data_IF_763022057387
#
_entry.id   IF_763022057387
#
_cell.length_a   1.000
_cell.length_b   1.000
_cell.length_c   1.000
_cell.angle_alpha   90.00
_cell.angle_beta   90.00
_cell.angle_gamma   90.00
#
_symmetry.space_group_name_H-M   'P 1'
#
loop_
_entity.id
_entity.type
_entity.pdbx_description
1 polymer ?
#
# COMPACT_ATOMS: atom_id res chain seq x y z
N UNK A 1 -8.69 -8.00 -9.58
CA UNK A 1 -7.52 -9.20 -9.14
C UNK A 1 -6.50 -9.13 -10.64
N UNK A 2 -5.11 -8.98 -9.92
CA UNK A 2 -4.26 -9.18 -10.69
C UNK A 2 -2.84 -10.30 -10.71
N UNK A 3 -2.69 -11.14 -11.76
CA UNK A 3 -2.33 -12.05 -11.99
C UNK A 3 -0.82 -11.59 -12.21
N UNK A 4 -0.08 -12.33 -11.33
CA UNK A 4 1.60 -12.08 -11.27
C UNK A 4 1.94 -13.06 -11.65
N UNK A 5 3.00 -13.17 -12.79
CA UNK A 5 4.01 -14.32 -13.08
C UNK A 5 5.32 -14.49 -12.14
N UNK A 6 5.84 -15.34 -11.80
CA UNK A 6 6.84 -15.47 -11.36
C UNK A 6 8.24 -14.96 -11.86
N UNK A 7 8.76 -13.84 -10.37
CA UNK A 7 9.81 -12.88 -10.55
C UNK A 7 10.00 -11.72 -9.45
N UNK A 8 10.78 -11.42 -9.69
CA UNK A 8 11.00 -10.07 -8.43
C UNK A 8 10.33 -8.77 -9.35
N UNK A 9 9.09 -8.35 -8.28
CA UNK A 9 8.63 -7.23 -8.59
C UNK A 9 9.34 -6.02 -7.70
N UNK A 10 9.01 -5.03 -7.95
CA UNK A 10 8.98 -3.34 -7.10
C UNK A 10 7.19 -2.87 -7.06
N UNK A 11 7.27 -2.62 -5.64
CA UNK A 11 5.91 -1.93 -5.07
C UNK A 11 5.63 -0.83 -4.65
N UNK A 12 5.18 0.08 -5.17
CA UNK A 12 5.04 1.53 -4.43
C UNK A 12 3.49 2.58 -4.09
N UNK A 13 3.52 2.60 -2.89
CA UNK A 13 2.34 2.84 -2.25
C UNK A 13 2.61 4.34 -2.17
N UNK A 14 2.02 5.47 -2.16
CA UNK A 14 1.66 6.65 -2.46
C UNK A 14 0.06 7.20 -1.62
N UNK A 15 0.46 7.88 -0.37
CA UNK A 15 -0.96 8.05 0.10
C UNK A 15 -1.03 9.22 0.58
N UNK A 16 -2.26 9.88 0.51
CA UNK A 16 -2.51 11.55 0.75
C UNK A 16 -3.56 11.43 1.69
N UNK A 17 -3.49 11.70 3.13
CA UNK A 17 -4.54 11.44 4.15
C UNK A 17 -4.18 12.52 5.36
N UNK A 18 -5.38 12.60 6.32
CA UNK A 18 -4.98 13.27 7.58
C UNK A 18 -4.46 12.25 8.28
N UNK A 19 -4.81 10.67 8.33
CA UNK A 19 -4.64 9.64 9.47
C UNK A 19 -4.45 8.40 8.38
N UNK A 20 -3.61 7.59 8.23
CA UNK A 20 -3.42 6.39 7.79
C UNK A 20 -2.47 5.13 8.36
N UNK A 21 -3.21 4.25 8.61
CA UNK A 21 -2.27 3.17 8.65
C UNK A 21 -3.26 2.16 7.85
N UNK A 22 -2.08 1.67 6.77
CA UNK A 22 -2.33 0.23 5.64
C UNK A 22 -0.96 -0.04 6.01
N UNK A 23 -1.10 -1.22 5.41
CA UNK A 23 -0.13 -2.62 5.04
C UNK A 23 -0.23 -3.17 3.75
N UNK A 24 0.78 -3.03 3.11
CA UNK A 24 1.32 -3.85 1.98
C UNK A 24 1.04 -5.53 2.40
N UNK A 25 0.32 -5.94 1.48
CA UNK A 25 0.23 -7.56 2.56
C UNK A 25 0.05 -8.81 0.88
N UNK A 26 0.92 -9.73 1.45
CA UNK A 26 0.79 -10.87 0.41
C UNK A 26 0.73 -12.08 1.15
N UNK A 27 -0.78 -12.47 -0.29
CA UNK A 27 -1.47 -13.55 0.23
C UNK A 27 -2.27 -13.88 1.22
N UNK A 28 -2.41 -12.89 2.68
CA UNK A 28 -3.15 -12.61 3.93
C UNK A 28 -2.68 -11.58 4.05
N UNK A 29 -3.94 -10.81 4.96
CA UNK A 29 -3.72 -9.44 5.53
C UNK A 29 -2.71 -9.82 6.84
N UNK A 30 -2.76 -10.88 7.23
CA UNK A 30 -1.78 -11.39 8.59
C UNK A 30 -0.17 -11.12 7.74
N UNK A 31 -0.08 -11.42 6.89
CA UNK A 31 1.39 -11.25 6.23
C UNK A 31 1.78 -9.79 5.62
N UNK A 32 2.33 -9.01 6.47
CA UNK A 32 2.89 -7.47 6.04
C UNK A 32 3.62 -7.72 5.47
N UNK A 33 4.05 -6.85 4.38
CA UNK A 33 5.38 -6.81 3.58
C UNK A 33 6.11 -5.47 3.27
N UNK A 34 5.25 -4.37 3.80
CA UNK A 34 5.48 -3.06 4.10
C UNK A 34 4.48 -2.40 4.63
N UNK A 35 4.71 -0.90 5.34
CA UNK A 35 3.65 -0.26 5.47
C UNK A 35 3.28 1.12 5.48
N UNK A 36 2.75 1.95 5.96
CA UNK A 36 2.29 3.32 5.82
C UNK A 36 1.57 3.79 7.06
N UNK A 37 2.40 4.33 8.35
CA UNK A 37 1.52 3.92 9.65
C UNK A 37 1.70 5.86 9.76
N UNK A 38 0.83 6.84 10.23
CA UNK A 38 0.59 8.03 10.43
C UNK A 38 -0.59 8.37 10.95
N UNK A 39 -0.34 9.22 12.04
CA UNK A 39 -1.71 9.93 12.94
C UNK A 39 -1.04 11.09 13.09
N UNK A 40 -1.31 11.88 11.92
CA UNK A 40 -1.50 13.31 12.21
C UNK A 40 -2.22 14.44 12.65
N UNK A 41 -3.03 14.53 13.86
CA UNK A 41 -3.77 15.55 14.15
C UNK A 41 -4.16 16.60 13.64
N UNK A 42 -2.99 17.18 13.11
CA UNK A 42 -2.30 18.79 12.48
C UNK A 42 -2.36 18.72 11.21
N UNK A 43 -3.15 17.60 10.15
CA UNK A 43 -3.33 18.51 8.44
C UNK A 43 -2.78 17.42 7.73
N UNK A 44 -3.37 17.51 6.44
CA UNK A 44 -2.65 16.35 5.57
C UNK A 44 -1.26 16.47 5.46
N UNK A 45 -1.15 15.31 5.41
CA UNK A 45 0.09 14.31 5.02
C UNK A 45 0.56 13.57 3.76
N UNK A 46 1.64 13.74 2.91
CA UNK A 46 1.89 12.99 1.91
C UNK A 46 2.81 12.23 1.93
N UNK A 47 2.66 10.85 2.13
CA UNK A 47 3.70 9.73 2.29
C UNK A 47 4.23 8.69 1.29
N UNK A 48 4.73 7.81 1.11
CA UNK A 48 5.40 6.72 0.32
C UNK A 48 6.20 5.85 1.12
N UNK A 49 5.71 4.30 0.53
CA UNK A 49 6.59 3.82 0.54
C UNK A 49 6.85 2.34 -0.77
N UNK A 50 7.57 2.36 -0.31
CA UNK A 50 8.25 0.93 -1.55
C UNK A 50 8.64 -0.32 -0.76
N UNK A 51 8.38 -0.91 -1.54
CA UNK A 51 9.45 -2.29 -1.55
C UNK A 51 9.37 -3.14 -2.61
N UNK A 52 10.64 -4.13 -2.35
CA UNK A 52 10.94 -5.38 -3.72
C UNK A 52 10.68 -6.87 -3.13
N UNK A 53 9.94 -7.67 -3.64
CA UNK A 53 9.53 -8.74 -3.41
C UNK A 53 9.92 -9.47 -4.67
N UNK A 54 9.97 -10.64 -4.61
CA UNK A 54 9.85 -12.11 -5.40
C UNK A 54 8.74 -12.64 -5.36
N UNK A 55 8.03 -12.89 -6.15
CA UNK A 55 6.85 -13.66 -6.29
C UNK A 55 6.48 -15.06 -6.70
N UNK A 56 4.99 -15.90 -6.50
CA UNK A 56 5.34 -17.14 -7.18
C UNK A 56 4.16 -16.69 -7.98
N UNK A 57 3.87 -17.53 -8.87
CA UNK A 57 2.43 -17.40 -9.61
C UNK A 57 1.13 -17.70 -8.47
N UNK A 58 0.39 -16.75 -8.72
CA UNK A 58 -0.20 -17.47 -7.74
C UNK A 58 -0.81 -16.50 -6.57
N UNK A 59 0.43 -15.90 -6.01
CA UNK A 59 0.37 -14.89 -4.90
C UNK A 59 -0.17 -13.69 -5.43
N UNK A 60 -0.67 -13.22 -4.16
CA UNK A 60 -1.58 -11.60 -4.59
C UNK A 60 -0.96 -10.41 -3.48
N UNK A 61 -1.22 -9.52 -3.98
CA UNK A 61 -0.09 -8.31 -3.16
C UNK A 61 -1.71 -7.37 -3.38
N UNK A 62 -1.85 -6.90 -2.12
CA UNK A 62 -2.46 -5.75 -1.91
C UNK A 62 -3.03 -4.83 -0.66
N UNK A 63 -3.29 -3.67 -0.55
CA UNK A 63 -2.93 -2.59 0.45
C UNK A 63 -4.15 -3.25 1.12
N UNK A 64 -4.52 -2.96 2.36
CA UNK A 64 -5.01 -3.19 3.28
C UNK A 64 -5.06 -1.93 4.97
N UNK A 65 -6.01 -2.10 5.19
CA UNK A 65 -6.28 -1.12 6.18
C UNK A 65 -5.76 -2.12 7.58
N UNK A 66 -5.01 -1.32 8.48
CA UNK A 66 -5.10 -1.30 9.76
C UNK A 66 -6.05 -1.88 10.44
N UNK A 67 -6.17 -3.53 11.14
CA UNK A 67 -7.66 -3.85 12.11
C UNK A 67 -7.76 -3.36 12.95
N UNK A 68 -8.58 -1.92 13.71
CA UNK A 68 -8.69 -1.76 14.73
C UNK A 68 -8.52 -0.15 14.98
N UNK A 69 -7.97 0.21 14.11
CA UNK A 69 -7.42 1.56 13.57
C UNK A 69 -7.92 2.81 12.71
N UNK A 70 -8.45 4.10 12.86
CA UNK A 70 -9.07 4.88 12.13
C UNK A 70 -8.20 4.94 11.18
N UNK A 71 -8.60 4.48 9.74
CA UNK A 71 -7.63 5.00 8.28
C UNK A 71 -8.34 5.64 7.85
N UNK A 72 -8.17 6.64 6.92
CA UNK A 72 -8.92 7.22 5.77
C UNK A 72 -7.61 7.63 4.83
N UNK A 73 -7.85 6.89 3.46
CA UNK A 73 -7.33 7.45 2.27
C UNK A 73 -8.05 8.15 1.63
N UNK A 74 -7.45 9.44 1.33
CA UNK A 74 -8.34 10.46 0.47
C UNK A 74 -8.14 9.72 -1.56
N UNK A 75 -8.93 10.19 -2.00
CA UNK A 75 -8.78 10.18 -3.44
C UNK A 75 -9.07 10.85 -3.91
N UNK A 76 -9.68 12.30 -4.02
CA UNK A 76 -10.71 13.35 -4.53
C UNK A 76 -10.95 14.58 -4.22
N UNK A 77 -10.87 14.85 -2.94
CA UNK A 77 -10.98 15.58 -2.43
C UNK A 77 -9.91 16.28 -2.56
N UNK A 78 -10.02 18.60 -3.03
CA UNK A 78 -8.62 19.05 -2.83
C UNK A 78 -7.82 18.85 -4.06
N UNK A 79 -7.84 17.86 -5.21
CA UNK A 79 -7.06 17.22 -5.80
C UNK A 79 -6.06 16.41 -5.42
N UNK A 80 -6.56 15.51 -4.05
CA UNK A 80 -5.56 14.47 -3.59
C UNK A 80 -5.71 13.27 -4.69
N UNK A 81 -4.65 12.46 -4.22
CA UNK A 81 -4.56 11.15 -5.17
C UNK A 81 -3.78 10.69 -3.84
N UNK A 82 -3.75 8.90 -3.75
CA UNK A 82 -3.10 7.57 -3.03
C UNK A 82 -3.15 7.03 -4.69
N UNK A 83 -2.06 6.53 -4.92
CA UNK A 83 -1.46 6.08 -5.65
C UNK A 83 -0.81 4.36 -5.15
N UNK A 84 -1.10 3.16 -5.84
CA UNK A 84 -0.63 2.06 -5.78
C UNK A 84 -0.39 1.50 -7.16
N UNK A 85 1.24 1.23 -7.09
CA UNK A 85 1.65 0.69 -8.26
C UNK A 85 2.94 -0.49 -8.01
N UNK A 86 2.74 -1.17 -8.63
CA UNK A 86 3.60 -2.93 -8.90
C UNK A 86 4.14 -2.77 -10.60
N UNK A 87 5.38 -3.32 -10.48
CA UNK A 87 5.92 -3.73 -11.93
C UNK A 87 6.72 -5.06 -11.56
N UNK A 88 6.77 -6.10 -12.87
CA UNK A 88 7.92 -6.99 -12.69
C UNK A 88 9.13 -6.34 -13.31
N UNK A 89 10.17 -6.98 -12.33
CA UNK A 89 11.80 -6.40 -12.66
C UNK A 89 12.52 -7.31 -12.97
N UNK A 90 12.46 -8.44 -12.78
CA UNK A 90 12.79 -10.05 -13.20
C UNK A 90 12.48 -11.27 -13.24
#
# INVERSE_FOLDING_TARGET
MCFFRTGTYSFSLSLSSIVFHVNLVLNSVTNVIGYLYEDNPNGFRHERTSIVRHLTAGDDVWVACVPGTASNIDGGLGGLHSHFSGFLVD
#
